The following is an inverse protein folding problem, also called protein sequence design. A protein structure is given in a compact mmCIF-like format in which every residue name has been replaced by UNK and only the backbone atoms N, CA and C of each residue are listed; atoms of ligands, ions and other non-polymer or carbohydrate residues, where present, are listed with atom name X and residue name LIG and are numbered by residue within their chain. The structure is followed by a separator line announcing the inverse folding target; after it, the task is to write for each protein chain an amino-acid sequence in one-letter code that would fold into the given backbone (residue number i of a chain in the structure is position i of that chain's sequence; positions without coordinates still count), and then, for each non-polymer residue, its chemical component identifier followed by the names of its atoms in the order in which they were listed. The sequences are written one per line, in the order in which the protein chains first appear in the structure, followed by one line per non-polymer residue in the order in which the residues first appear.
data_IF_380912388414
#
_entry.id   IF_380912388414
#
_cell.length_a   1.000
_cell.length_b   1.000
_cell.length_c   1.000
_cell.angle_alpha   90.00
_cell.angle_beta   90.00
_cell.angle_gamma   90.00
#
_symmetry.space_group_name_H-M   'P 1'
#
loop_
_entity.id
_entity.type
_entity.pdbx_description
1 polymer ?
#
# COMPACT_ATOMS: atom_id res chain seq x y z
N UNK A 1 7.46 -8.65 18.40
CA UNK A 1 6.98 -9.67 17.12
C UNK A 1 7.36 -8.93 16.08
N UNK A 2 8.72 -8.82 16.08
CA UNK A 2 9.10 -7.61 14.71
C UNK A 2 8.98 -8.26 13.25
N UNK A 3 7.56 -8.54 12.64
CA UNK A 3 7.54 -9.47 11.92
C UNK A 3 8.20 -8.65 10.39
N UNK A 4 8.93 -9.06 9.35
CA UNK A 4 9.43 -8.81 8.35
C UNK A 4 9.49 -7.29 7.60
N UNK A 5 8.38 -6.98 8.16
CA UNK A 5 8.00 -5.64 7.62
C UNK A 5 7.12 -4.30 8.55
N UNK A 6 7.71 -3.30 8.42
CA UNK A 6 7.87 -2.87 9.20
C UNK A 6 6.32 -1.79 9.51
N UNK A 7 5.67 -0.62 10.34
CA UNK A 7 4.29 -0.32 10.23
C UNK A 7 4.36 0.43 8.81
N UNK A 8 5.18 1.18 8.38
CA UNK A 8 5.53 1.91 7.60
C UNK A 8 6.00 1.40 6.09
N UNK A 9 5.86 0.08 5.94
CA UNK A 9 5.86 -0.26 4.44
C UNK A 9 5.93 0.14 3.39
N UNK A 10 4.30 0.10 3.12
CA UNK A 10 3.84 0.68 2.16
C UNK A 10 4.11 2.19 1.66
N UNK A 11 4.27 2.64 2.45
CA UNK A 11 4.41 4.13 3.08
C UNK A 11 5.96 4.19 2.09
N UNK A 12 6.75 3.49 2.80
CA UNK A 12 8.36 3.37 2.55
C UNK A 12 8.20 3.37 1.13
N UNK A 13 8.10 2.45 0.56
CA UNK A 13 7.70 1.50 -0.90
C UNK A 13 7.21 2.96 -1.65
N UNK A 14 5.89 3.37 -1.41
CA UNK A 14 5.55 4.68 -2.43
C UNK A 14 6.51 5.79 -2.34
N UNK A 15 6.89 5.69 -1.76
CA UNK A 15 8.08 6.84 -1.06
C UNK A 15 9.19 6.79 -1.89
N UNK A 16 9.52 5.62 -2.43
CA UNK A 16 11.12 5.50 -3.27
C UNK A 16 10.56 5.07 -4.01
N UNK A 17 9.26 5.21 -4.73
CA UNK A 17 9.06 5.69 -6.24
C UNK A 17 8.59 6.57 -6.29
N UNK A 18 8.85 7.60 -5.93
CA UNK A 18 8.72 9.26 -5.71
C UNK A 18 7.47 9.19 -5.96
N UNK A 19 6.24 8.93 -5.82
CA UNK A 19 4.78 8.81 -5.79
C UNK A 19 3.80 9.63 -4.09
N UNK A 20 3.38 10.31 -4.98
CA UNK A 20 2.20 10.90 -4.14
C UNK A 20 0.65 9.71 -3.71
N UNK A 21 0.32 10.34 -2.54
CA UNK A 21 -0.66 9.76 -2.53
C UNK A 21 -1.56 9.60 -3.06
N UNK A 22 -2.30 10.50 -4.13
CA UNK A 22 -3.29 10.61 -4.75
C UNK A 22 -2.80 10.36 -6.38
N UNK A 23 -1.22 10.17 -6.73
CA UNK A 23 -0.78 9.23 -7.66
C UNK A 23 -0.80 8.06 -7.89
N UNK A 24 -0.80 7.64 -7.00
CA UNK A 24 -1.10 5.92 -6.38
C UNK A 24 -2.74 5.85 -6.73
N UNK A 25 -3.41 5.95 -6.01
CA UNK A 25 -5.09 6.56 -5.93
C UNK A 25 -5.83 6.61 -7.44
N UNK A 26 -5.04 7.26 -8.02
CA UNK A 26 -6.03 7.86 -9.54
C UNK A 26 -5.32 6.43 -10.39
N UNK A 27 -4.25 5.87 -10.28
CA UNK A 27 -3.46 4.72 -11.06
C UNK A 27 -4.06 3.74 -10.35
N UNK A 28 -4.64 3.52 -9.45
CA UNK A 28 -5.35 2.14 -9.24
C UNK A 28 -7.04 2.38 -9.31
N UNK A 29 -7.07 3.61 -9.64
CA UNK A 29 -8.69 3.80 -9.65
C UNK A 29 -9.60 3.63 -8.41
N UNK A 30 -8.72 4.27 -7.29
CA UNK A 30 -9.36 3.85 -5.83
C UNK A 30 -9.18 5.57 -5.38
N UNK A 31 -10.18 5.80 -3.98
CA UNK A 31 -10.24 6.91 -3.76
C UNK A 31 -8.41 7.40 -2.59
N UNK A 32 -7.99 8.14 -2.84
CA UNK A 32 -6.58 9.25 -2.24
C UNK A 32 -7.14 8.21 -0.28
N UNK A 33 -8.43 8.90 -0.12
CA UNK A 33 -8.14 8.56 1.71
C UNK A 33 -8.49 7.47 2.00
N UNK A 34 -9.01 6.43 0.93
CA UNK A 34 -8.78 5.09 1.37
C UNK A 34 -7.47 4.49 0.85
N UNK A 35 -6.43 4.95 0.05
CA UNK A 35 -5.31 4.35 -0.34
C UNK A 35 -4.73 4.62 0.77
N UNK A 36 -4.70 6.09 1.94
CA UNK A 36 -4.21 6.63 2.88
C UNK A 36 -4.45 5.48 4.41
N UNK A 37 -5.76 5.40 4.66
CA UNK A 37 -6.08 4.15 5.29
C UNK A 37 -5.33 2.81 5.29
N UNK A 38 -4.93 2.97 4.12
CA UNK A 38 -4.36 1.11 3.57
C UNK A 38 -3.18 1.27 4.13
N UNK A 39 -1.93 2.14 3.79
CA UNK A 39 -0.47 2.81 4.36
C UNK A 39 -0.67 2.90 6.04
N UNK A 40 -1.60 3.59 6.04
CA UNK A 40 -2.19 3.70 8.01
C UNK A 40 -2.51 1.94 8.52
N UNK A 41 -2.03 1.30 8.05
CA UNK A 41 -3.14 -0.39 8.58
C UNK A 41 -4.19 -0.13 9.40
N UNK A 42 -5.20 0.70 8.78
CA UNK A 42 -6.42 1.23 9.07
C UNK A 42 -7.60 0.61 8.75
N UNK A 43 -6.95 0.09 7.34
CA UNK A 43 -8.28 -0.99 6.50
C UNK A 43 -6.99 -1.84 5.51
N UNK A 44 -7.93 -3.02 6.14
CA UNK A 44 -6.67 -4.36 4.86
C UNK A 44 -7.79 -4.18 3.61
N UNK A 45 -6.76 -3.72 2.29
CA UNK A 45 -7.76 -3.83 1.07
C UNK A 45 -7.94 -4.77 0.88
N UNK A 46 -9.35 -5.02 -0.34
CA UNK A 46 -9.46 -6.28 -1.11
C UNK A 46 -7.92 -7.03 -1.69
N UNK A 47 -8.01 -8.02 -2.05
CA UNK A 47 -7.29 -9.16 -2.23
C UNK A 47 -6.90 -8.23 -3.86
N UNK A 48 -7.27 -7.83 -4.79
CA UNK A 48 -7.67 -6.92 -5.99
C UNK A 48 -6.13 -5.90 -5.84
N UNK A 49 -6.68 -4.97 -4.79
CA UNK A 49 -6.24 -3.76 -4.46
C UNK A 49 -4.72 -4.17 -4.09
N UNK A 50 -5.17 -5.04 -3.01
CA UNK A 50 -3.42 -5.50 -2.47
C UNK A 50 -2.29 -6.09 -3.32
N UNK A 51 -2.92 -7.03 -4.44
CA UNK A 51 -2.27 -6.97 -5.64
C UNK A 51 -1.66 -6.19 -6.54
N UNK A 52 -2.31 -5.20 -6.92
CA UNK A 52 -2.14 -3.95 -7.85
C UNK A 52 -1.26 -2.20 -6.78
N UNK A 53 -1.59 -3.05 -5.46
CA UNK A 53 -0.58 -2.01 -4.58
C UNK A 53 0.78 -2.52 -4.91
N UNK A 54 0.71 -3.96 -4.60
CA UNK A 54 2.36 -4.76 -4.49
C UNK A 54 2.62 -4.58 -5.47
N UNK A 55 2.45 -4.80 -7.00
CA UNK A 55 2.62 -4.46 -8.17
C UNK A 55 3.75 -3.40 -8.65
N UNK A 56 2.43 -2.42 -8.35
CA UNK A 56 2.95 -1.21 -8.06
C UNK A 56 4.05 -0.63 -7.54
N UNK A 57 4.28 -1.03 -6.42
CA UNK A 57 5.09 -0.60 -5.42
C UNK A 57 6.06 -1.06 -5.47
N UNK A 58 6.35 -2.34 -6.02
CA UNK A 58 6.93 -3.62 -5.74
C UNK A 58 7.26 -3.81 -4.52
N UNK A 59 6.13 -4.26 -4.14
CA UNK A 59 6.24 -4.99 -2.62
C UNK A 59 5.37 -6.37 -2.22
N UNK A 60 6.17 -6.96 -1.04
CA UNK A 60 5.19 -8.37 -1.10
C UNK A 60 3.82 -8.01 -0.88
N UNK A 61 2.97 -8.84 -1.63
CA UNK A 61 1.51 -8.82 -0.99
C UNK A 61 1.18 -9.33 0.32
N UNK A 62 2.27 -10.04 1.01
CA UNK A 62 2.00 -11.13 2.51
C UNK A 62 2.24 -10.07 3.26
N UNK A 63 2.61 -8.67 2.98
CA UNK A 63 2.24 -7.54 3.98
C UNK A 63 0.67 -7.19 4.44
N UNK A 64 -0.32 -7.67 3.50
CA UNK A 64 -1.71 -7.29 3.46
C UNK A 64 -2.62 -8.27 4.55
N UNK A 65 -1.74 -9.67 4.76
CA UNK A 65 -2.19 -10.91 4.90
C UNK A 65 -2.04 -11.31 6.14
N UNK A 66 -1.40 -10.56 7.04
CA UNK A 66 -0.96 -11.00 8.62
C UNK A 66 -1.28 -9.08 9.44
#
# INVERSE_FOLDING_TARGET
MGGKYGKFYVRTARKQKGLKQQEVASKLGISRSYYATVEAKIRVPSLKVALDISELLDIDVKFFLD
#
